data_IF_182396287132
#
_entry.id   IF_182396287132
#
_cell.length_a   1.000
_cell.length_b   1.000
_cell.length_c   1.000
_cell.angle_alpha   90.00
_cell.angle_beta   90.00
_cell.angle_gamma   90.00
#
_symmetry.space_group_name_H-M   'P 1'
#
loop_
_entity.id
_entity.type
_entity.pdbx_description
1 polymer ?
#
# COMPACT_ATOMS: atom_id res chain seq x y z
N UNK A 1 -0.21 9.28 -38.12
CA UNK A 1 0.78 9.07 -37.21
C UNK A 1 0.79 7.87 -36.52
N UNK A 2 1.53 6.74 -36.76
CA UNK A 2 1.31 5.56 -36.32
C UNK A 2 1.04 5.55 -34.84
N UNK A 3 -0.21 4.79 -34.14
CA UNK A 3 -0.47 4.67 -32.89
C UNK A 3 1.01 4.71 -32.46
N UNK A 4 1.43 5.32 -30.81
CA UNK A 4 2.70 5.38 -30.57
C UNK A 4 2.52 4.06 -29.85
N UNK A 5 3.24 3.26 -29.37
CA UNK A 5 3.07 1.72 -28.97
C UNK A 5 2.84 2.11 -27.37
N UNK A 6 2.66 1.33 -26.97
CA UNK A 6 2.10 0.84 -25.45
C UNK A 6 3.61 -0.06 -24.60
N UNK A 7 4.25 0.26 -24.15
CA UNK A 7 5.74 -0.15 -23.70
C UNK A 7 5.59 -0.57 -21.81
N UNK A 8 5.96 -1.74 -21.53
CA UNK A 8 5.65 -1.84 -20.46
C UNK A 8 7.24 -2.71 -19.91
N UNK A 9 7.88 -1.74 -18.79
CA UNK A 9 8.95 -2.35 -18.34
C UNK A 9 9.09 -2.72 -16.50
N UNK A 10 8.75 -4.02 -16.35
CA UNK A 10 8.74 -4.27 -14.99
C UNK A 10 10.49 -3.94 -14.58
N UNK A 11 10.62 -3.03 -13.41
CA UNK A 11 11.62 -2.72 -12.41
C UNK A 11 11.69 -2.92 -11.55
N UNK A 12 10.67 -3.91 -11.45
CA UNK A 12 10.63 -4.80 -9.60
C UNK A 12 9.63 -5.87 -9.98
N UNK A 13 9.18 -7.45 -8.74
CA UNK A 13 7.98 -7.66 -9.19
C UNK A 13 7.85 -8.35 -10.76
N UNK A 14 8.74 -8.54 -11.87
CA UNK A 14 9.34 -9.41 -12.66
C UNK A 14 9.17 -11.01 -12.29
N UNK A 15 8.59 -12.07 -12.49
CA UNK A 15 8.84 -13.12 -12.20
C UNK A 15 9.34 -13.22 -10.64
N UNK A 16 9.15 -12.46 -9.85
CA UNK A 16 9.27 -12.35 -8.14
C UNK A 16 8.24 -11.61 -7.44
N UNK A 17 8.60 -12.14 -6.22
CA UNK A 17 7.28 -11.37 -5.64
C UNK A 17 8.12 -10.55 -4.53
N UNK A 18 7.88 -9.15 -4.08
CA UNK A 18 8.02 -8.13 -3.60
C UNK A 18 8.51 -7.18 -4.75
N UNK A 19 9.22 -5.68 -3.85
CA UNK A 19 9.23 -4.88 -4.64
C UNK A 19 8.64 -4.21 -6.37
N UNK A 20 7.53 -4.40 -5.94
CA UNK A 20 6.30 -4.02 -7.21
C UNK A 20 6.79 -2.88 -7.92
N UNK A 21 7.16 -2.59 -8.95
CA UNK A 21 7.05 -1.47 -9.62
C UNK A 21 7.33 -1.70 -11.31
N UNK A 22 6.32 -1.03 -11.96
CA UNK A 22 6.05 -1.24 -13.34
C UNK A 22 5.95 0.30 -13.78
N UNK A 23 7.20 0.61 -14.87
CA UNK A 23 7.37 1.55 -15.82
C UNK A 23 6.16 1.68 -17.11
N UNK A 24 5.42 1.94 -17.24
CA UNK A 24 4.48 2.31 -18.53
C UNK A 24 4.77 3.61 -19.31
N UNK A 25 5.12 3.27 -21.05
CA UNK A 25 5.04 4.06 -21.80
C UNK A 25 3.79 4.13 -22.94
N UNK A 26 3.36 5.43 -22.24
CA UNK A 26 1.89 5.40 -23.15
C UNK A 26 1.52 6.52 -23.87
N UNK A 27 1.41 6.71 -25.16
CA UNK A 27 1.02 8.27 -25.92
C UNK A 27 2.16 9.58 -25.24
N UNK A 28 3.18 8.63 -25.36
CA UNK A 28 4.08 10.02 -25.20
C UNK A 28 4.36 10.67 -23.33
N UNK A 29 3.75 9.76 -22.57
CA UNK A 29 3.62 9.93 -21.41
C UNK A 29 4.25 8.35 -21.01
N UNK A 30 5.11 8.86 -19.44
CA UNK A 30 5.54 7.58 -18.51
C UNK A 30 5.13 7.87 -17.09
N UNK A 31 4.56 6.77 -17.18
CA UNK A 31 3.84 6.79 -15.48
C UNK A 31 4.40 5.26 -14.60
N UNK A 32 4.97 5.63 -13.34
CA UNK A 32 5.25 4.76 -12.88
C UNK A 32 4.06 3.92 -11.91
N UNK A 33 3.66 2.25 -11.66
CA UNK A 33 2.64 1.69 -11.22
C UNK A 33 3.29 1.32 -9.97
N UNK A 34 3.30 1.42 -9.02
CA UNK A 34 3.49 1.00 -7.74
C UNK A 34 5.31 1.47 -7.45
N UNK A 35 5.85 1.23 -6.07
CA UNK A 35 7.15 2.08 -5.82
C UNK A 35 7.60 1.20 -3.82
N UNK A 36 7.53 -0.27 -4.61
CA UNK A 36 7.13 -1.38 -3.33
C UNK A 36 9.01 -1.67 -2.67
N UNK A 37 9.22 -2.32 -1.70
CA UNK A 37 10.73 -2.92 -1.31
C UNK A 37 10.02 -4.16 -1.30
N UNK A 38 11.42 -5.39 -2.11
CA UNK A 38 11.27 -6.38 -1.51
C UNK A 38 12.00 -7.23 -0.21
N UNK A 39 10.49 -7.46 0.70
CA UNK A 39 11.13 -7.68 1.90
C UNK A 39 12.21 -8.76 2.44
N UNK A 40 12.53 -9.55 1.87
CA UNK A 40 13.22 -10.77 2.10
C UNK A 40 14.92 -10.03 2.28
N UNK A 41 15.66 -9.04 0.89
CA UNK A 41 16.43 -8.69 0.65
C UNK A 41 16.91 -7.71 1.62
N UNK A 42 18.24 -7.38 1.95
CA UNK A 42 19.17 -6.59 3.14
C UNK A 42 20.37 -5.40 1.99
N UNK A 43 19.91 -6.27 1.51
CA UNK A 43 20.74 -4.80 0.20
C UNK A 43 19.94 -3.88 -0.78
N UNK A 44 20.79 -3.41 -1.61
CA UNK A 44 20.14 -2.56 -2.76
C UNK A 44 19.12 -3.48 -3.52
N UNK A 45 19.19 -4.58 -3.78
CA UNK A 45 17.97 -5.72 -4.53
C UNK A 45 16.77 -5.52 -4.16
N UNK A 46 16.60 -5.04 -3.01
CA UNK A 46 14.99 -4.75 -1.82
C UNK A 46 14.59 -3.77 -2.61
N UNK A 47 15.51 -3.28 -3.59
CA UNK A 47 14.36 -1.91 -4.17
C UNK A 47 14.51 -2.38 -5.58
N UNK A 48 13.34 -1.54 -6.47
CA UNK A 48 13.52 -1.46 -7.76
C UNK A 48 14.21 -0.78 -8.62
N UNK A 49 15.09 -1.29 -10.06
CA UNK A 49 15.91 -0.62 -10.39
C UNK A 49 15.58 0.36 -11.32
N UNK A 50 15.77 1.59 -10.63
CA UNK A 50 15.54 2.71 -11.53
C UNK A 50 16.21 3.25 -12.61
N UNK A 51 17.30 2.76 -12.95
CA UNK A 51 18.41 2.88 -13.85
C UNK A 51 17.52 2.64 -15.53
N UNK A 52 16.82 1.54 -15.31
CA UNK A 52 15.98 1.32 -16.71
C UNK A 52 14.67 2.99 -16.66
N UNK A 53 14.74 4.17 -15.86
CA UNK A 53 13.94 5.30 -16.15
C UNK A 53 15.09 6.48 -16.21
N UNK A 54 15.97 6.67 -15.48
CA UNK A 54 16.71 7.48 -16.11
C UNK A 54 18.14 7.67 -16.25
N UNK A 55 18.51 7.34 -17.31
CA UNK A 55 20.43 7.93 -17.61
C UNK A 55 21.26 8.34 -16.74
N UNK A 56 20.99 8.91 -15.42
CA UNK A 56 21.77 9.76 -14.39
C UNK A 56 20.86 10.48 -13.74
N UNK A 57 19.92 11.29 -14.47
CA UNK A 57 19.32 12.18 -14.09
C UNK A 57 17.87 12.16 -12.98
N UNK A 58 17.43 12.78 -12.34
CA UNK A 58 16.31 12.84 -11.64
C UNK A 58 15.18 12.35 -12.63
N UNK A 59 14.11 11.55 -11.76
CA UNK A 59 13.18 10.91 -12.27
C UNK A 59 12.16 11.78 -12.45
N UNK A 60 11.86 12.76 -12.07
CA UNK A 60 11.14 14.09 -12.07
C UNK A 60 11.06 14.81 -13.57
N UNK A 61 12.62 14.44 -13.96
CA UNK A 61 12.59 14.77 -16.12
C UNK A 61 11.77 13.66 -16.87
N UNK A 62 11.72 12.26 -16.41
CA UNK A 62 11.15 11.13 -17.59
C UNK A 62 9.90 10.70 -16.91
N UNK A 63 9.34 11.15 -15.54
CA UNK A 63 7.87 10.55 -15.09
C UNK A 63 7.18 11.83 -15.25
N UNK A 64 5.76 11.40 -15.78
CA UNK A 64 4.59 12.23 -15.62
C UNK A 64 3.96 11.99 -14.30
N UNK A 65 3.63 11.07 -13.81
CA UNK A 65 3.58 10.72 -12.45
C UNK A 65 3.64 9.62 -11.89
N UNK A 66 3.34 9.20 -10.73
CA UNK A 66 3.27 8.14 -9.84
C UNK A 66 1.99 7.65 -9.29
N UNK A 67 2.02 6.46 -9.52
CA UNK A 67 0.52 5.85 -8.87
C UNK A 67 0.80 4.76 -7.87
N UNK A 68 0.35 4.47 -6.80
CA UNK A 68 0.49 3.38 -5.76
C UNK A 68 -0.94 2.90 -5.59
N UNK A 69 -0.89 1.84 -5.81
CA UNK A 69 -2.21 1.02 -5.94
C UNK A 69 -2.51 0.55 -4.65
N UNK A 70 -1.94 0.13 -3.39
CA UNK A 70 -1.94 0.48 -1.94
C UNK A 70 -0.42 0.52 -0.95
N UNK A 71 -1.22 0.10 0.25
CA UNK A 71 -0.67 0.74 1.62
C UNK A 71 0.67 -0.55 1.70
N UNK A 72 1.11 -1.95 1.28
CA UNK A 72 1.73 -2.93 1.33
C UNK A 72 3.02 -2.36 1.36
N UNK A 73 4.02 -2.55 1.70
CA UNK A 73 5.42 -1.97 1.83
C UNK A 73 5.98 -2.63 0.25
N UNK A 74 5.74 -4.49 -0.76
CA UNK A 74 6.21 -4.68 -1.44
C UNK A 74 5.24 -3.70 -2.53
N UNK A 75 4.87 -2.93 -2.03
CA UNK A 75 3.79 -1.71 -3.17
C UNK A 75 4.44 -0.28 -3.26
N UNK A 76 4.26 -0.05 -1.81
CA UNK A 76 5.16 1.30 -1.31
C UNK A 76 6.30 1.34 -0.54
N UNK A 77 6.60 0.91 -0.28
CA UNK A 77 7.71 0.77 0.46
C UNK A 77 9.31 1.45 -0.01
N UNK A 78 9.89 1.54 -1.13
CA UNK A 78 10.50 1.95 -1.65
C UNK A 78 10.08 3.52 -1.92
N UNK A 79 9.27 4.15 -1.98
CA UNK A 79 8.29 5.20 -1.87
C UNK A 79 9.08 6.59 -1.38
N UNK A 80 9.68 6.47 -0.02
CA UNK A 80 10.34 7.77 -0.02
C UNK A 80 12.12 7.57 -0.32
N UNK A 81 12.33 6.09 -0.58
CA UNK A 81 13.65 6.06 -1.45
C UNK A 81 13.95 6.55 -2.66
N UNK A 82 13.09 6.14 -3.53
CA UNK A 82 12.77 6.77 -5.13
C UNK A 82 12.67 8.34 -5.08
N UNK A 83 11.82 8.73 -4.06
CA UNK A 83 11.17 10.59 -4.26
C UNK A 83 12.40 11.17 -3.67
N UNK A 84 13.16 10.51 -2.88
CA UNK A 84 13.92 11.66 -1.54
C UNK A 84 15.16 11.56 -1.85
N UNK A 85 15.69 9.75 -2.47
CA UNK A 85 17.31 9.62 -2.65
C UNK A 85 17.60 9.60 -3.96
N UNK A 86 16.66 8.34 -5.06
CA UNK A 86 17.07 8.93 -6.45
C UNK A 86 16.40 10.18 -6.96
N UNK A 87 15.37 10.72 -6.65
CA UNK A 87 15.33 12.34 -6.66
C UNK A 87 13.75 12.42 -7.51
N UNK A 88 12.97 11.85 -7.30
CA UNK A 88 11.33 12.78 -8.25
C UNK A 88 10.46 13.88 -6.98
N UNK A 89 10.06 14.86 -7.46
CA UNK A 89 9.46 16.04 -7.42
C UNK A 89 7.80 16.06 -7.67
N UNK A 90 7.80 15.20 -8.82
CA UNK A 90 6.26 15.29 -9.31
C UNK A 90 5.23 14.29 -8.76
N UNK A 91 3.94 14.82 -8.94
CA UNK A 91 2.81 13.93 -8.33
C UNK A 91 2.53 12.75 -7.65
N UNK A 92 2.11 12.06 -7.02
CA UNK A 92 1.91 10.56 -6.61
C UNK A 92 0.82 10.47 -6.31
N UNK A 93 0.05 9.33 -6.54
CA UNK A 93 -1.78 9.61 -6.63
C UNK A 93 -1.59 8.26 -6.02
N UNK A 94 -2.51 8.11 -4.89
CA UNK A 94 -3.15 6.85 -4.38
C UNK A 94 -4.45 7.12 -3.47
N UNK A 95 -5.16 6.30 -3.23
CA UNK A 95 -6.22 6.55 -2.50
C UNK A 95 -6.45 7.20 -0.98
N UNK A 96 -6.90 8.24 -0.64
CA UNK A 96 -7.45 8.67 0.69
C UNK A 96 -6.88 7.64 2.03
N UNK A 97 -7.30 6.52 1.70
CA UNK A 97 -6.57 5.71 3.32
C UNK A 97 -5.56 5.19 2.64
N UNK A 98 -4.91 4.34 1.64
CA UNK A 98 -3.38 4.36 1.31
C UNK A 98 -2.40 5.45 1.90
N UNK A 99 -3.05 6.62 1.56
CA UNK A 99 -2.20 8.02 2.10
C UNK A 99 -2.14 8.35 3.27
N UNK A 100 -3.27 7.75 4.49
CA UNK A 100 -3.17 7.94 5.79
C UNK A 100 -2.55 6.22 6.28
N UNK A 101 -2.54 5.59 5.52
CA UNK A 101 -1.73 4.56 6.49
C UNK A 101 -0.44 4.29 6.10
N UNK A 102 -0.15 4.18 4.28
CA UNK A 102 1.17 4.23 4.52
C UNK A 102 2.62 5.06 5.37
N UNK A 103 2.40 5.89 5.76
CA UNK A 103 3.58 7.11 6.12
C UNK A 103 3.61 5.94 7.65
N UNK A 104 2.46 5.49 8.39
CA UNK A 104 2.94 4.76 9.55
C UNK A 104 3.31 3.49 9.14
N UNK A 105 3.19 2.64 8.45
CA UNK A 105 3.97 1.51 8.20
C UNK A 105 5.51 1.58 7.94
N UNK A 106 5.69 2.78 7.01
CA UNK A 106 6.65 3.14 6.30
C UNK A 106 7.78 3.66 7.77
N UNK A 107 7.15 4.38 9.04
CA UNK A 107 7.71 4.32 9.39
C UNK A 107 8.35 3.35 10.89
N UNK A 108 7.47 2.25 10.87
CA UNK A 108 7.10 0.96 11.69
C UNK A 108 8.14 0.39 11.21
N UNK A 109 8.55 0.59 10.02
CA UNK A 109 9.70 -0.74 8.88
C UNK A 109 10.50 -0.06 9.27
N UNK A 110 11.41 1.45 9.17
CA UNK A 110 12.12 1.95 9.08
C UNK A 110 12.71 1.94 10.41
N UNK A 111 12.16 2.16 12.02
CA UNK A 111 12.40 1.42 12.70
C UNK A 111 12.70 0.74 13.09
N UNK A 112 12.17 -0.50 12.43
CA UNK A 112 12.98 -2.23 12.08
C UNK A 112 14.66 -1.78 12.04
N UNK A 113 14.62 -1.67 10.60
CA UNK A 113 15.61 -1.88 9.72
C UNK A 113 16.70 -0.85 9.96
N UNK A 114 16.78 0.21 11.02
CA UNK A 114 17.19 1.45 11.56
C UNK A 114 17.96 0.76 12.97
N UNK A 115 16.70 0.78 14.14
CA UNK A 115 17.02 0.41 15.15
C UNK A 115 17.39 -1.18 15.58
N UNK A 116 16.94 -1.73 14.85
CA UNK A 116 17.33 -3.25 15.26
C UNK A 116 18.16 -4.15 14.38
N UNK A 117 17.95 -4.02 13.04
CA UNK A 117 19.22 -4.11 12.01
C UNK A 117 20.30 -3.44 11.79
N UNK A 118 20.44 -2.11 12.20
CA UNK A 118 21.10 -1.32 12.42
C UNK A 118 21.89 -0.65 10.93
N UNK A 119 20.63 -0.71 9.82
CA UNK A 119 20.67 -0.42 8.49
C UNK A 119 20.91 1.51 8.96
N UNK A 120 22.06 1.59 8.67
CA UNK A 120 22.05 3.30 8.89
C UNK A 120 22.01 4.25 7.54
N UNK A 121 21.95 3.26 6.45
CA UNK A 121 21.87 4.13 5.10
C UNK A 121 20.13 4.32 4.60
N UNK A 122 19.01 3.81 5.74
CA UNK A 122 17.78 3.88 5.16
C UNK A 122 17.09 5.18 5.37
N UNK A 123 16.35 5.59 4.82
CA UNK A 123 15.23 6.80 4.48
C UNK A 123 14.94 7.10 5.87
N UNK A 124 14.72 8.56 6.34
CA UNK A 124 14.90 9.36 7.34
C UNK A 124 13.58 9.39 7.90
N UNK A 125 12.58 9.81 8.88
CA UNK A 125 11.18 10.23 9.19
C UNK A 125 11.02 11.42 8.35
N UNK A 126 11.66 11.93 8.23
CA UNK A 126 11.61 13.50 7.36
C UNK A 126 11.58 12.84 5.99
N UNK A 127 12.31 12.07 4.94
CA UNK A 127 11.70 11.87 3.96
C UNK A 127 11.04 11.17 3.39
N UNK A 128 9.66 10.27 4.38
CA UNK A 128 8.69 9.86 4.56
C UNK A 128 7.96 11.12 4.73
N UNK A 129 7.68 11.84 5.59
CA UNK A 129 7.02 13.27 5.61
C UNK A 129 7.26 14.21 4.48
N UNK A 130 8.38 14.10 3.50
CA UNK A 130 8.60 15.22 2.36
C UNK A 130 8.10 14.59 1.23
N UNK A 131 7.98 12.71 1.12
CA UNK A 131 7.86 12.34 0.31
C UNK A 131 5.98 12.27 -0.03
N UNK A 132 5.49 12.30 1.60
CA UNK A 132 4.00 12.13 1.83
C UNK A 132 3.29 13.62 0.95
N UNK A 133 3.98 14.62 1.34
CA UNK A 133 4.01 16.05 0.80
C UNK A 133 3.40 16.16 -0.73
N UNK A 134 3.99 15.21 -1.30
CA UNK A 134 4.16 14.62 -3.12
C UNK A 134 2.52 14.53 -3.54
N UNK A 135 2.07 13.52 -2.23
CA UNK A 135 0.86 12.60 -2.47
C UNK A 135 -0.34 13.62 -2.61
N UNK A 136 -0.89 13.11 -3.91
CA UNK A 136 -2.69 13.56 -4.25
C UNK A 136 -3.45 12.64 -3.94
N UNK A 137 -4.39 12.69 -2.94
CA UNK A 137 -5.36 11.64 -2.79
C UNK A 137 -6.38 11.60 -3.88
N UNK A 138 -6.54 10.58 -4.07
CA UNK A 138 -7.95 10.46 -5.56
C UNK A 138 -8.99 10.01 -4.45
N UNK A 139 -10.41 9.98 -5.16
CA UNK A 139 -11.57 8.78 -4.62
C UNK A 139 -11.33 7.79 -5.96
N UNK A 140 -12.23 6.37 -5.62
CA UNK A 140 -12.50 6.01 -6.12
C UNK A 140 -13.54 5.93 -7.35
N UNK A 141 -13.45 5.84 -8.85
CA UNK A 141 -14.58 6.68 -9.91
C UNK A 141 -14.13 8.13 -10.45
N UNK A 142 -13.28 8.67 -9.56
CA UNK A 142 -13.24 9.96 -10.24
C UNK A 142 -12.01 10.00 -10.88
N UNK A 143 -12.56 10.47 -12.28
CA UNK A 143 -11.39 11.12 -13.20
C UNK A 143 -10.74 12.29 -12.95
N UNK A 144 -9.22 11.52 -12.66
CA UNK A 144 -8.14 12.86 -12.68
C UNK A 144 -7.27 13.00 -13.45
N UNK A 145 -7.12 14.23 -14.16
CA UNK A 145 -6.53 14.73 -15.37
C UNK A 145 -4.96 15.19 -14.97
N UNK A 146 -4.37 14.49 -15.08
CA UNK A 146 -2.76 14.63 -14.89
C UNK A 146 -2.03 15.68 -15.72
N UNK A 147 -2.27 16.06 -16.84
CA UNK A 147 -1.96 16.69 -17.94
C UNK A 147 -3.44 16.94 -18.43
N UNK A 148 -2.90 17.61 -19.59
CA UNK A 148 -4.20 17.89 -20.86
C UNK A 148 -4.66 16.59 -21.74
N UNK A 149 -3.65 15.70 -21.74
CA UNK A 149 -3.67 14.20 -22.45
C UNK A 149 -3.85 13.08 -21.29
N UNK A 150 -3.44 13.12 -20.37
CA UNK A 150 -2.85 11.64 -19.11
C UNK A 150 -4.36 12.13 -18.02
N UNK A 151 -4.98 11.08 -17.86
CA UNK A 151 -6.03 10.80 -17.18
C UNK A 151 -5.39 9.54 -16.42
N UNK A 152 -6.17 9.43 -15.16
CA UNK A 152 -6.54 8.47 -14.26
C UNK A 152 -7.37 7.98 -13.71
N UNK A 153 -8.21 6.75 -13.74
CA UNK A 153 -9.20 6.79 -12.78
C UNK A 153 -8.71 4.98 -11.64
N UNK A 154 -9.51 5.44 -10.28
CA UNK A 154 -9.34 4.83 -9.67
C UNK A 154 -10.68 3.39 -9.52
N UNK A 155 -10.80 2.30 -9.04
CA UNK A 155 -11.07 1.06 -8.89
C UNK A 155 -11.56 0.66 -7.83
N UNK A 156 -12.30 0.11 -7.24
CA UNK A 156 -11.94 -0.34 -6.06
C UNK A 156 -11.05 -2.18 -6.63
N UNK A 157 -10.30 -2.68 -5.82
CA UNK A 157 -9.97 -3.71 -5.43
C UNK A 157 -10.11 -4.29 -4.83
N UNK A 158 -10.72 -4.64 -3.69
CA UNK A 158 -11.26 -5.41 -2.89
C UNK A 158 -10.17 -6.21 -1.83
N UNK A 159 -8.74 -6.06 -2.06
CA UNK A 159 -7.97 -6.26 -1.66
C UNK A 159 -7.46 -6.20 0.15
N UNK A 160 -7.29 -4.60 0.19
CA UNK A 160 -6.99 -4.11 1.76
C UNK A 160 -7.90 -2.76 1.78
N UNK A 161 -7.73 -2.17 2.65
CA UNK A 161 -8.38 -0.72 2.80
C UNK A 161 -8.00 0.16 1.44
N UNK A 162 -9.02 0.90 1.21
CA UNK A 162 -8.24 1.79 0.11
C UNK A 162 -7.69 1.41 -1.05
N UNK A 163 -7.39 -0.06 -1.02
CA UNK A 163 -6.54 -0.91 -2.04
C UNK A 163 -7.67 -0.47 -3.77
N UNK A 164 -6.80 -0.31 -4.39
CA UNK A 164 -7.25 0.50 -5.66
C UNK A 164 -6.70 -0.39 -7.35
N UNK A 165 -7.20 -0.31 -8.40
CA UNK A 165 -7.00 -0.86 -9.72
C UNK A 165 -6.94 0.97 -10.26
N UNK A 166 -6.11 0.91 -11.40
CA UNK A 166 -6.17 2.32 -12.08
C UNK A 166 -6.42 2.12 -13.40
N UNK A 167 -7.03 2.81 -14.01
CA UNK A 167 -7.35 3.02 -15.50
C UNK A 167 -6.18 4.25 -15.52
N UNK A 168 -5.01 4.02 -16.16
CA UNK A 168 -4.37 5.12 -17.06
C UNK A 168 -4.11 5.12 -18.40
N UNK A 169 -5.20 6.57 -18.93
CA UNK A 169 -5.72 6.81 -19.93
C UNK A 169 -4.79 7.56 -20.58
N UNK A 170 -4.33 7.86 -22.46
CA UNK A 170 -3.26 9.15 -23.00
C UNK A 170 -4.44 8.97 -24.26
N UNK A 171 -5.21 10.04 -24.53
CA UNK A 171 -6.06 9.93 -25.94
C UNK A 171 -6.97 9.03 -25.85
N UNK A 172 -6.82 7.57 -27.03
CA UNK A 172 -7.89 6.72 -26.99
C UNK A 172 -6.83 5.61 -26.42
N UNK A 173 -6.04 5.63 -26.15
CA UNK A 173 -5.21 4.26 -25.57
C UNK A 173 -5.27 4.16 -24.09
N UNK A 174 -5.55 2.81 -23.33
CA UNK A 174 -5.58 2.95 -22.08
C UNK A 174 -5.34 1.67 -21.68
N UNK A 175 -4.57 1.50 -20.21
CA UNK A 175 -4.00 0.42 -19.48
C UNK A 175 -4.98 0.35 -18.59
N UNK A 176 -5.29 -0.99 -17.77
CA UNK A 176 -5.69 -1.16 -16.30
C UNK A 176 -4.52 -2.07 -15.32
N UNK A 177 -4.14 -1.30 -14.37
CA UNK A 177 -3.14 -1.67 -13.83
C UNK A 177 -4.12 -2.42 -12.52
N UNK A 178 -3.90 -3.30 -11.59
CA UNK A 178 -4.58 -3.77 -10.77
C UNK A 178 -3.90 -3.64 -9.42
N UNK A 179 -3.06 -4.22 -9.53
CA UNK A 179 -1.95 -3.74 -8.11
C UNK A 179 -2.83 -5.57 -7.51
N UNK A 180 -2.58 -5.43 -6.60
CA UNK A 180 -3.12 -6.64 -5.65
C UNK A 180 -4.62 -6.41 -5.63
N UNK A 181 -5.41 -7.38 -6.24
CA UNK A 181 -6.67 -7.28 -6.34
C UNK A 181 -8.01 -8.67 -5.42
N UNK A 182 -8.96 -8.59 -5.39
CA UNK A 182 -9.98 -9.95 -4.87
C UNK A 182 -10.91 -9.94 -5.58
N UNK A 183 -11.51 -10.55 -6.20
CA UNK A 183 -12.45 -11.13 -6.52
C UNK A 183 -13.65 -11.77 -6.17
N UNK A 184 -13.17 -12.34 -4.58
CA UNK A 184 -13.95 -12.76 -3.92
C UNK A 184 -14.51 -12.07 -2.97
N UNK A 185 -15.83 -11.39 -2.44
CA UNK A 185 -15.74 -11.04 -1.43
C UNK A 185 -15.58 -11.24 0.11
N UNK A 186 -14.98 -10.54 1.17
CA UNK A 186 -14.69 -10.52 2.42
C UNK A 186 -15.81 -10.07 3.28
N UNK A 187 -15.75 -10.27 4.82
CA UNK A 187 -16.72 -9.53 5.70
C UNK A 187 -16.59 -8.19 5.29
N UNK A 188 -15.57 -7.48 5.44
CA UNK A 188 -15.17 -6.01 4.93
C UNK A 188 -14.53 -5.30 4.16
N UNK A 189 -14.71 -6.09 3.27
CA UNK A 189 -14.51 -5.55 1.88
C UNK A 189 -15.28 -6.26 0.06
N UNK A 190 -15.42 -5.42 -0.03
CA UNK A 190 -16.24 -6.06 -1.56
C UNK A 190 -15.41 -6.79 -2.65
N UNK A 191 -16.31 -7.26 -3.06
CA UNK A 191 -14.91 -8.08 -4.60
C UNK A 191 -14.43 -6.56 -5.46
N UNK A 192 -13.55 -7.01 -6.42
CA UNK A 192 -13.20 -5.88 -6.90
C UNK A 192 -13.88 -5.42 -8.13
N UNK A 193 -13.98 -4.03 -8.58
CA UNK A 193 -14.95 -3.80 -9.65
C UNK A 193 -14.78 -2.78 -10.52
N UNK A 194 -14.74 -2.47 -11.15
CA UNK A 194 -14.47 -1.31 -12.96
C UNK A 194 -16.03 -1.37 -13.11
N UNK A 195 -15.96 -0.32 -13.90
CA UNK A 195 -16.92 -0.09 -15.08
C UNK A 195 -17.19 -0.52 -15.81
N UNK A 196 -19.08 -1.18 -16.05
CA UNK A 196 -19.37 -1.84 -17.26
C UNK A 196 -18.50 -1.42 -18.56
N UNK A 197 -18.24 -2.81 -19.17
CA UNK A 197 -17.88 -1.95 -20.96
C UNK A 197 -16.83 -1.32 -20.81
N UNK A 198 -15.52 -1.28 -19.29
CA UNK A 198 -14.38 -0.91 -19.51
C UNK A 198 -13.21 -1.71 -20.25
N UNK A 199 -12.57 -1.55 -21.63
CA UNK A 199 -11.89 -2.38 -21.83
C UNK A 199 -10.69 -1.64 -22.52
N UNK A 200 -9.55 -1.73 -21.23
CA UNK A 200 -8.52 -0.74 -21.39
C UNK A 200 -7.79 -2.08 -22.68
N UNK A 201 -6.44 -1.32 -23.20
CA UNK A 201 -6.16 -2.06 -24.18
C UNK A 201 -4.96 -2.70 -23.95
N UNK A 202 -4.51 -2.59 -22.63
CA UNK A 202 -3.80 -3.63 -22.04
C UNK A 202 -4.12 -4.29 -20.35
N UNK A 203 -4.50 -4.95 -20.21
CA UNK A 203 -4.50 -5.55 -18.71
C UNK A 203 -3.14 -5.79 -17.91
N UNK A 204 -2.62 -5.16 -17.09
CA UNK A 204 -1.49 -5.79 -16.06
C UNK A 204 -2.04 -5.85 -14.83
N UNK A 205 -1.75 -7.60 -14.50
CA UNK A 205 -2.74 -8.02 -13.58
C UNK A 205 -1.66 -8.52 -12.38
N UNK A 206 -1.98 -8.81 -11.13
CA UNK A 206 -1.16 -10.07 -10.61
C UNK A 206 -0.77 -11.21 -11.07
N UNK A 207 -0.29 -11.75 -10.83
CA UNK A 207 0.28 -13.60 -11.34
C UNK A 207 -0.37 -13.97 -10.28
N UNK A 208 -0.11 -14.09 -9.05
CA UNK A 208 -0.02 -14.41 -7.89
C UNK A 208 -1.46 -15.38 -7.68
N UNK A 209 -1.85 -16.65 -7.49
CA UNK A 209 -3.19 -17.43 -7.42
C UNK A 209 -2.83 -17.69 -5.95
N UNK A 210 -3.58 -16.75 -5.14
CA UNK A 210 -3.72 -17.40 -3.72
C UNK A 210 -4.64 -18.61 -3.58
N UNK A 211 -4.19 -19.92 -3.49
CA UNK A 211 -4.70 -21.16 -3.60
C UNK A 211 -4.95 -21.15 -2.19
N UNK A 212 -5.95 -20.83 -1.58
CA UNK A 212 -6.64 -21.01 -0.30
C UNK A 212 -6.09 -21.78 0.87
N UNK A 213 -5.02 -20.67 1.46
CA UNK A 213 -4.85 -21.18 2.99
C UNK A 213 -5.30 -20.11 4.31
N UNK A 214 -5.65 -20.80 4.83
CA UNK A 214 -6.49 -20.17 5.83
C UNK A 214 -5.73 -18.96 6.85
N UNK A 215 -4.64 -19.41 6.94
CA UNK A 215 -3.21 -19.03 7.50
C UNK A 215 -2.93 -17.85 6.79
N UNK A 216 -3.21 -17.54 5.74
CA UNK A 216 -2.69 -16.21 4.56
C UNK A 216 -3.89 -14.94 4.88
N UNK A 217 -5.35 -14.96 5.35
CA UNK A 217 -6.25 -14.33 5.89
C UNK A 217 -6.04 -13.45 7.40
N UNK A 218 -5.58 -14.36 8.50
CA UNK A 218 -5.01 -13.80 9.68
C UNK A 218 -3.84 -12.41 9.59
N UNK A 219 -2.60 -13.20 8.61
CA UNK A 219 -1.81 -12.03 8.88
C UNK A 219 -2.11 -11.23 8.20
N UNK A 220 -3.07 -11.01 6.70
CA UNK A 220 -3.64 -10.12 6.28
C UNK A 220 -4.22 -8.72 7.26
N UNK A 221 -5.41 -9.67 7.52
CA UNK A 221 -6.09 -9.03 8.76
C UNK A 221 -5.47 -8.17 9.90
N UNK A 222 -4.05 -9.18 10.64
CA UNK A 222 -3.70 -8.73 11.25
C UNK A 222 -2.70 -7.25 11.05
N UNK A 223 -1.94 -7.59 9.77
CA UNK A 223 -1.76 -6.23 9.27
C UNK A 223 -2.51 -4.67 9.04
N UNK A 224 -3.68 -5.27 8.44
CA UNK A 224 -4.70 -4.26 7.86
C UNK A 224 -5.18 -3.75 9.32
N UNK A 225 -5.12 -4.44 10.52
CA UNK A 225 -5.93 -4.15 12.04
C UNK A 225 -5.08 -3.17 12.69
N UNK A 226 -3.38 -3.69 12.75
CA UNK A 226 -2.73 -2.71 13.25
C UNK A 226 -2.06 -1.22 12.51
N UNK A 227 -1.90 -1.16 11.47
CA UNK A 227 -2.20 -0.29 10.25
C UNK A 227 -3.28 0.76 10.72
N UNK A 228 -4.62 0.27 10.24
CA UNK A 228 -5.70 1.09 10.71
C UNK A 228 -5.92 1.25 11.93
N UNK A 229 -5.43 0.99 13.38
CA UNK A 229 -5.81 1.09 14.56
C UNK A 229 -4.49 2.25 15.12
N UNK A 230 -3.77 1.95 14.23
CA UNK A 230 -2.44 3.00 14.60
C UNK A 230 -2.73 4.37 13.92
N UNK A 231 -3.34 4.62 12.86
CA UNK A 231 -3.56 5.63 12.10
C UNK A 231 -4.84 6.64 13.13
N UNK A 232 -5.81 5.85 13.44
CA UNK A 232 -7.25 5.70 14.22
C UNK A 232 -6.38 6.52 15.56
N UNK A 233 -5.80 5.97 16.08
CA UNK A 233 -4.88 6.95 17.55
C UNK A 233 -4.66 8.12 17.23
N UNK A 234 -3.66 8.18 16.09
CA UNK A 234 -2.99 9.26 15.63
C UNK A 234 -3.94 10.51 14.53
N UNK A 235 -5.23 10.17 14.35
CA UNK A 235 -6.12 10.75 13.78
C UNK A 235 -7.14 11.41 13.54
N UNK A 236 -8.09 11.94 14.42
CA UNK A 236 -9.55 12.05 14.75
C UNK A 236 -9.87 13.33 13.81
N UNK A 237 -9.84 14.04 12.92
CA UNK A 237 -9.76 15.17 12.04
C UNK A 237 -10.91 15.08 11.51
N UNK A 238 -11.17 14.43 10.57
CA UNK A 238 -11.60 13.70 8.96
C UNK A 238 -12.80 13.08 9.33
N UNK A 239 -13.73 13.36 8.76
CA UNK A 239 -15.07 12.66 9.28
C UNK A 239 -15.72 11.59 8.00
N UNK A 240 -15.16 12.04 6.82
CA UNK A 240 -15.09 10.62 5.69
C UNK A 240 -13.99 9.70 6.37
N UNK A 241 -12.80 10.35 6.74
CA UNK A 241 -11.68 8.91 7.37
C UNK A 241 -12.35 8.47 8.68
N UNK A 242 -13.07 8.71 9.65
CA UNK A 242 -13.65 8.30 10.62
C UNK A 242 -14.82 7.53 10.40
N UNK A 243 -16.28 7.46 8.94
CA UNK A 243 -16.34 7.28 8.44
C UNK A 243 -16.21 5.60 8.17
N UNK A 244 -15.07 5.49 6.98
CA UNK A 244 -14.34 4.38 6.52
C UNK A 244 -13.63 3.44 8.02
N UNK A 245 -13.41 4.42 8.80
CA UNK A 245 -12.40 3.83 10.19
C UNK A 245 -13.61 3.42 11.38
N UNK A 246 -14.67 3.98 11.42
CA UNK A 246 -16.14 3.10 12.29
C UNK A 246 -16.57 2.05 11.68
N UNK A 247 -16.59 2.08 9.92
CA UNK A 247 -17.04 0.72 9.13
C UNK A 247 -15.57 -0.38 9.61
N UNK A 248 -14.77 -0.41 8.94
CA UNK A 248 -13.81 -1.34 9.98
C UNK A 248 -13.72 -1.60 11.07
N UNK A 249 -13.88 -0.36 12.09
CA UNK A 249 -13.85 -0.58 13.48
C UNK A 249 -14.75 -2.06 13.78
N UNK A 250 -16.20 -1.21 13.43
CA UNK A 250 -17.43 -2.30 13.29
C UNK A 250 -17.25 -4.09 12.91
N UNK A 251 -16.42 -4.08 11.93
CA UNK A 251 -16.52 -5.53 11.23
C UNK A 251 -14.99 -6.21 11.63
N UNK A 252 -14.06 -5.49 11.93
CA UNK A 252 -12.98 -6.36 12.66
C UNK A 252 -13.01 -6.33 13.96
N UNK A 253 -13.59 -5.53 14.99
CA UNK A 253 -13.63 -5.81 16.33
C UNK A 253 -14.35 -7.18 16.42
N UNK A 254 -15.47 -7.90 16.35
CA UNK A 254 -16.22 -8.91 16.54
C UNK A 254 -14.47 -10.34 15.92
N UNK A 255 -14.08 -9.80 15.07
CA UNK A 255 -12.80 -10.73 15.15
C UNK A 255 -11.54 -10.55 15.58
N UNK A 256 -10.95 -9.67 16.36
CA UNK A 256 -10.27 -9.50 17.11
C UNK A 256 -11.05 -9.65 18.31
N UNK A 257 -12.03 -9.56 18.94
CA UNK A 257 -12.61 -10.33 20.38
C UNK A 257 -12.50 -12.23 19.73
N UNK A 258 -13.04 -12.48 18.67
CA UNK A 258 -12.51 -13.89 18.47
C UNK A 258 -11.32 -14.65 18.19
N UNK A 259 -10.34 -13.63 17.67
CA UNK A 259 -9.23 -14.16 17.50
C UNK A 259 -8.21 -13.97 18.62
N UNK A 260 -8.70 -13.04 19.89
CA UNK A 260 -8.18 -13.17 20.94
C UNK A 260 -8.64 -14.52 21.74
N UNK A 261 -9.93 -14.97 21.69
CA UNK A 261 -10.63 -15.67 22.46
C UNK A 261 -10.12 -17.63 21.58
N UNK A 262 -9.92 -17.17 20.51
CA UNK A 262 -9.31 -18.57 19.70
C UNK A 262 -8.36 -18.96 19.73
N UNK A 263 -7.46 -17.94 19.70
CA UNK A 263 -5.89 -18.44 19.66
C UNK A 263 -5.35 -18.37 21.42
N UNK A 264 -5.79 -18.20 22.76
CA UNK A 264 -5.98 -18.58 23.87
C UNK A 264 -5.51 -19.72 23.84
N UNK A 265 -6.19 -21.14 23.54
CA UNK A 265 -5.98 -22.28 23.74
C UNK A 265 -5.15 -23.63 23.44
N UNK A 266 -4.73 -23.17 22.23
CA UNK A 266 -3.60 -24.24 21.42
C UNK A 266 -2.34 -23.38 20.75
N UNK A 267 -1.17 -22.82 21.01
CA UNK A 267 -0.18 -23.63 20.49
C UNK A 267 0.90 -23.48 21.00
N UNK A 268 1.29 -24.06 22.17
CA UNK A 268 2.78 -24.16 22.62
C UNK A 268 3.36 -25.38 21.63
N UNK A 269 4.01 -25.10 20.71
CA UNK A 269 4.99 -25.96 20.27
C UNK A 269 5.16 -25.47 18.70
N UNK A 270 6.59 -25.23 18.11
CA UNK A 270 7.60 -25.22 17.34
C UNK A 270 7.07 -24.21 15.61
N UNK A 271 7.32 -23.18 15.77
CA UNK A 271 8.19 -22.39 14.62
C UNK A 271 9.26 -21.42 14.71
N UNK A 272 10.68 -21.57 14.29
CA UNK A 272 11.86 -21.42 13.88
C UNK A 272 12.02 -20.17 14.85
N UNK A 273 13.47 -20.49 15.01
CA UNK A 273 13.94 -19.25 15.59
C UNK A 273 14.37 -18.11 14.80
N UNK A 274 14.16 -16.89 15.62
CA UNK A 274 14.51 -15.28 14.97
C UNK A 274 13.69 -14.29 15.73
N UNK A 275 12.61 -14.26 16.83
CA UNK A 275 12.03 -13.85 17.75
C UNK A 275 11.73 -13.86 18.45
N UNK A 276 12.71 -13.68 19.82
CA UNK A 276 12.77 -13.76 21.20
C UNK A 276 11.47 -13.42 22.09
N UNK A 277 11.07 -14.94 22.52
CA UNK A 277 9.69 -15.00 22.95
C UNK A 277 9.41 -13.82 23.56
N UNK A 278 9.99 -13.15 24.89
CA UNK A 278 10.16 -11.88 25.44
C UNK A 278 9.37 -10.64 24.96
N UNK A 279 10.09 -10.01 23.61
CA UNK A 279 9.38 -9.44 22.53
C UNK A 279 8.26 -8.91 21.83
N UNK A 280 8.07 -10.47 21.93
CA UNK A 280 6.47 -11.06 21.31
C UNK A 280 5.38 -10.61 22.17
N UNK A 281 5.22 -11.50 23.71
CA UNK A 281 4.84 -11.35 24.66
C UNK A 281 4.36 -9.33 24.86
N UNK A 282 5.26 -8.76 24.87
CA UNK A 282 5.45 -7.05 25.22
C UNK A 282 5.06 -6.56 24.19
N UNK A 283 4.94 -6.11 22.86
CA UNK A 283 4.03 -6.38 21.85
C UNK A 283 2.65 -6.81 21.51
N UNK A 284 2.23 -8.30 22.42
CA UNK A 284 0.95 -8.24 21.98
C UNK A 284 -0.10 -7.77 22.87
N UNK A 285 0.70 -7.24 24.24
CA UNK A 285 0.62 -6.79 25.64
C UNK A 285 -0.05 -5.12 25.17
N UNK A 286 1.03 -4.65 24.80
CA UNK A 286 1.14 -3.54 24.30
C UNK A 286 -0.17 -2.90 23.83
N UNK A 287 0.00 -3.75 22.41
CA UNK A 287 -1.16 -4.12 21.51
C UNK A 287 -2.99 -3.79 21.88
N UNK A 288 -2.88 -4.78 22.88
CA UNK A 288 -4.19 -5.47 23.61
C UNK A 288 -4.61 -4.11 24.70
N UNK A 289 -3.57 -3.45 25.37
CA UNK A 289 -3.94 -2.18 26.16
C UNK A 289 -4.37 -0.94 25.28
N UNK A 290 -3.67 -0.64 24.16
CA UNK A 290 -4.19 0.30 23.29
C UNK A 290 -5.48 -0.25 22.79
N UNK A 291 -5.55 -0.84 22.62
CA UNK A 291 -7.21 -1.88 21.30
C UNK A 291 -8.24 -1.73 22.33
N UNK A 292 -7.67 -1.88 24.04
CA UNK A 292 -8.92 -1.68 24.58
C UNK A 292 -9.51 0.15 25.03
N UNK A 293 -7.76 0.32 24.96
CA UNK A 293 -8.42 2.49 25.02
C UNK A 293 -9.23 2.52 24.13
N UNK A 294 -9.06 2.37 22.90
CA UNK A 294 -9.82 2.48 22.01
C UNK A 294 -10.97 2.19 21.64
N UNK A 295 -11.38 0.88 22.06
CA UNK A 295 -12.76 0.53 22.36
C UNK A 295 -13.49 1.46 23.51
N UNK A 296 -13.03 1.53 24.49
CA UNK A 296 -13.83 2.61 25.41
C UNK A 296 -13.77 4.27 24.85
N UNK A 297 -12.78 4.42 23.70
CA UNK A 297 -12.93 6.29 23.31
C UNK A 297 -13.87 5.44 22.30
N UNK A 298 -13.95 4.70 21.39
CA UNK A 298 -14.98 4.42 20.24
C UNK A 298 -16.53 4.39 20.70
N UNK A 299 -16.82 3.58 21.88
CA UNK A 299 -17.96 3.43 23.01
C UNK A 299 -18.49 4.71 23.60
N UNK A 300 -17.67 5.44 23.95
CA UNK A 300 -17.85 6.88 24.99
C UNK A 300 -18.49 7.58 24.35
N UNK A 301 -17.53 8.16 23.02
CA UNK A 301 -17.43 9.11 22.04
C UNK A 301 -16.57 10.39 22.54
N UNK A 302 -15.91 10.26 23.56
CA UNK A 302 -14.99 11.06 23.95
C UNK A 302 -13.59 10.46 23.53
N UNK A 303 -12.90 11.96 22.80
CA UNK A 303 -11.27 11.81 22.89
C UNK A 303 -10.66 12.05 23.94
N UNK A 304 -9.83 11.14 24.56
CA UNK A 304 -8.91 11.26 25.67
C UNK A 304 -7.91 12.23 24.64
N UNK A 305 -8.01 13.60 25.33
CA UNK A 305 -6.41 14.73 25.48
C UNK A 305 -5.17 14.44 25.78
#
# INVERSE_FOLDING_TARGET
>A
MTAADIKIVPLGAGQDVGRSCILVSIGGRNVMLDCGMHMGYQDKRRFPDFSYISGGGRLTNYLSCVIISHFHLDHCGSLPHMSEVVGYDGPIYMTYPTKAIAPTLLEDYRKVQTEFKGDRDFFTSQMIKQCMKKVIPVNLHETIYVDDELSIRAFYAGHVLGAAMFEVRVGNQSILYTGDYNMTPDRHLGAARVLPGLRPDVLIRQGKIVKRKQQILVKALTQQLSAILNVLVKETSSEKFMSACKMVARYLFPFLHLAVRKNFVSSSSRIGSGWHSKSRSTFLKDSQKKLLSITDCLSTGQTKK
#
